data_IF_309121278489
#
_entry.id   IF_309121278489
#
_cell.length_a   1.000
_cell.length_b   1.000
_cell.length_c   1.000
_cell.angle_alpha   90.00
_cell.angle_beta   90.00
_cell.angle_gamma   90.00
#
_symmetry.space_group_name_H-M   'P 1'
#
loop_
_entity.id
_entity.type
_entity.pdbx_description
1 polymer ?
#
# COMPACT_ATOMS: atom_id res chain seq x y z
N UNK A 1 38.39 -27.62 -48.98
CA UNK A 1 36.76 -27.69 -48.77
C UNK A 1 36.78 -27.58 -47.45
N UNK A 2 36.24 -26.17 -46.88
CA UNK A 2 35.60 -25.97 -45.47
C UNK A 2 34.19 -25.98 -45.69
N UNK A 3 33.73 -26.93 -44.61
CA UNK A 3 31.57 -26.65 -44.51
C UNK A 3 31.56 -25.20 -43.70
N UNK A 4 30.82 -24.13 -44.24
CA UNK A 4 30.38 -23.42 -43.77
C UNK A 4 28.91 -23.94 -42.50
N UNK A 5 29.12 -23.42 -41.11
CA UNK A 5 28.21 -23.57 -40.39
C UNK A 5 27.47 -23.03 -40.18
N UNK A 6 26.00 -22.46 -40.56
CA UNK A 6 24.83 -21.65 -40.62
C UNK A 6 24.99 -21.69 -39.34
N UNK A 7 25.14 -20.59 -38.22
CA UNK A 7 24.23 -20.55 -36.96
C UNK A 7 22.67 -19.56 -37.57
N UNK A 8 21.80 -20.49 -36.92
CA UNK A 8 20.65 -20.05 -36.71
C UNK A 8 20.48 -19.77 -35.66
N UNK A 9 20.59 -18.18 -35.68
CA UNK A 9 19.94 -17.31 -34.33
C UNK A 9 18.36 -17.51 -34.62
N UNK A 10 17.70 -18.21 -33.49
CA UNK A 10 16.83 -18.09 -32.97
C UNK A 10 16.36 -17.08 -31.98
N UNK A 11 15.49 -16.03 -32.72
CA UNK A 11 15.01 -14.61 -31.65
C UNK A 11 14.13 -15.52 -30.69
N UNK A 12 14.36 -15.50 -29.53
CA UNK A 12 13.03 -15.77 -28.99
C UNK A 12 12.43 -14.36 -28.55
N UNK A 13 11.33 -14.17 -29.48
CA UNK A 13 10.57 -13.29 -29.21
C UNK A 13 9.71 -13.28 -27.77
N UNK A 14 9.90 -12.52 -27.04
CA UNK A 14 9.25 -12.22 -25.34
C UNK A 14 8.13 -11.62 -25.74
N UNK A 15 6.87 -12.56 -26.05
CA UNK A 15 5.55 -12.31 -26.14
C UNK A 15 5.45 -11.82 -24.79
N UNK A 16 5.36 -10.35 -24.67
CA UNK A 16 4.70 -9.96 -23.51
C UNK A 16 3.27 -9.93 -23.78
N UNK A 17 2.69 -11.17 -22.98
CA UNK A 17 1.53 -11.92 -22.59
C UNK A 17 1.07 -10.60 -22.07
N UNK A 18 0.28 -9.51 -22.26
CA UNK A 18 -0.77 -8.41 -21.34
C UNK A 18 -1.71 -9.17 -20.69
N UNK A 19 -1.62 -9.30 -19.61
CA UNK A 19 -2.75 -10.05 -19.03
C UNK A 19 -4.14 -9.31 -19.56
N UNK A 20 -5.19 -10.09 -20.21
CA UNK A 20 -6.55 -9.95 -20.96
C UNK A 20 -7.40 -9.16 -20.17
N UNK A 21 -8.09 -8.24 -20.07
CA UNK A 21 -8.83 -8.23 -19.06
C UNK A 21 -10.63 -8.45 -18.98
N UNK A 22 -10.54 -9.15 -17.36
CA UNK A 22 -11.54 -9.70 -17.91
C UNK A 22 -12.66 -8.93 -17.18
N UNK A 23 -14.18 -10.18 -17.15
CA UNK A 23 -15.28 -9.35 -16.96
C UNK A 23 -15.89 -10.36 -16.25
N UNK A 24 -15.61 -10.39 -14.47
CA UNK A 24 -16.44 -11.42 -14.20
C UNK A 24 -17.94 -10.75 -13.45
N UNK A 25 -18.65 -11.64 -13.40
CA UNK A 25 -20.00 -11.83 -12.43
C UNK A 25 -19.92 -12.54 -11.48
N UNK A 26 -20.04 -12.00 -9.84
CA UNK A 26 -20.02 -13.09 -9.06
C UNK A 26 -21.44 -13.26 -8.19
N UNK A 27 -21.59 -14.26 -8.01
CA UNK A 27 -22.70 -14.32 -6.94
C UNK A 27 -22.29 -14.44 -5.79
N UNK A 28 -22.39 -13.42 -4.67
CA UNK A 28 -22.21 -13.09 -3.14
C UNK A 28 -22.98 -12.47 -2.31
N UNK A 29 -23.13 -13.17 -1.14
CA UNK A 29 -24.42 -12.70 -0.24
C UNK A 29 -25.56 -13.32 -1.13
N UNK A 30 -26.37 -13.16 -1.97
CA UNK A 30 -27.23 -13.13 -2.85
C UNK A 30 -27.50 -11.97 -3.43
N UNK A 31 -26.52 -11.51 -3.95
CA UNK A 31 -26.19 -10.21 -5.40
C UNK A 31 -25.10 -10.53 -6.06
N UNK A 32 -25.26 -10.40 -7.22
CA UNK A 32 -24.45 -9.74 -8.29
C UNK A 32 -23.48 -8.74 -8.09
N UNK A 33 -22.02 -9.44 -8.29
CA UNK A 33 -21.47 -8.32 -8.01
C UNK A 33 -20.44 -8.68 -9.31
N UNK A 34 -20.26 -7.32 -10.10
CA UNK A 34 -19.63 -7.38 -11.61
C UNK A 34 -18.20 -6.45 -10.99
N UNK A 35 -17.20 -7.55 -11.60
CA UNK A 35 -15.53 -6.93 -11.34
C UNK A 35 -14.95 -6.94 -12.78
N UNK A 36 -13.91 -6.18 -13.08
CA UNK A 36 -13.19 -5.67 -14.32
C UNK A 36 -12.08 -5.87 -13.76
N UNK A 37 -11.02 -6.76 -14.54
CA UNK A 37 -9.58 -6.94 -13.70
C UNK A 37 -9.10 -8.36 -14.62
N UNK A 38 -7.80 -8.42 -14.02
CA UNK A 38 -6.87 -9.78 -15.03
C UNK A 38 -6.68 -10.43 -13.66
N UNK A 39 -6.97 -12.03 -14.05
CA UNK A 39 -6.96 -13.06 -13.42
C UNK A 39 -5.07 -13.50 -12.91
N UNK A 40 -4.89 -13.30 -11.56
CA UNK A 40 -3.14 -13.74 -11.18
C UNK A 40 -2.95 -15.04 -10.98
N UNK A 41 -3.93 -15.65 -10.55
CA UNK A 41 -3.79 -17.49 -10.35
C UNK A 41 -5.18 -17.74 -10.84
N UNK A 42 -5.34 -18.83 -11.46
CA UNK A 42 -6.73 -19.95 -11.63
C UNK A 42 -6.30 -20.76 -10.91
N UNK A 43 -7.12 -21.69 -9.48
CA UNK A 43 -6.61 -23.00 -9.23
C UNK A 43 -7.64 -24.16 -9.87
N UNK A 44 -6.77 -25.35 -9.87
CA UNK A 44 -7.16 -26.39 -10.33
C UNK A 44 -8.92 -27.19 -10.18
N UNK A 45 -9.63 -26.45 -9.41
CA UNK A 45 -10.47 -26.49 -9.02
C UNK A 45 -11.51 -25.49 -10.13
N UNK A 46 -10.70 -24.22 -10.75
CA UNK A 46 -11.40 -23.17 -11.22
C UNK A 46 -11.71 -22.22 -10.66
N UNK A 47 -11.64 -22.27 -9.10
CA UNK A 47 -11.54 -21.01 -8.67
C UNK A 47 -10.45 -19.83 -9.02
N UNK A 48 -10.82 -18.38 -9.32
CA UNK A 48 -9.69 -17.88 -9.37
C UNK A 48 -9.63 -16.89 -8.56
N UNK A 49 -8.34 -15.73 -8.40
CA UNK A 49 -7.84 -14.76 -7.65
C UNK A 49 -7.63 -13.85 -8.60
N UNK A 50 -8.22 -12.88 -8.60
CA UNK A 50 -8.82 -11.52 -9.85
C UNK A 50 -8.64 -10.15 -9.13
N UNK A 51 -7.20 -9.77 -9.94
CA UNK A 51 -7.39 -8.50 -9.10
C UNK A 51 -8.28 -7.03 -10.19
N UNK A 52 -8.84 -6.49 -9.19
CA UNK A 52 -9.46 -5.60 -10.25
C UNK A 52 -8.59 -4.41 -10.34
N UNK A 53 -9.60 -3.25 -11.04
CA UNK A 53 -8.81 -2.03 -11.95
C UNK A 53 -8.31 -1.21 -11.05
N UNK A 54 -8.75 -1.43 -9.61
CA UNK A 54 -8.49 -0.60 -8.21
C UNK A 54 -7.43 -1.12 -7.72
N UNK A 55 -7.08 -2.48 -8.05
CA UNK A 55 -5.91 -3.23 -7.63
C UNK A 55 -6.64 -4.04 -5.67
N UNK A 56 -8.03 -4.21 -5.92
CA UNK A 56 -8.29 -4.84 -4.95
C UNK A 56 -8.43 -6.57 -5.32
N UNK A 57 -7.83 -7.45 -4.27
CA UNK A 57 -8.17 -8.55 -4.96
C UNK A 57 -9.07 -9.74 -4.48
N UNK A 58 -9.94 -10.37 -5.21
CA UNK A 58 -10.88 -11.16 -5.08
C UNK A 58 -10.87 -12.53 -5.41
N UNK A 59 -10.74 -13.17 -3.87
CA UNK A 59 -11.01 -14.92 -4.49
C UNK A 59 -12.43 -15.02 -4.75
N UNK A 60 -12.56 -15.58 -5.81
CA UNK A 60 -13.76 -16.01 -6.55
C UNK A 60 -13.71 -17.96 -6.05
N UNK A 61 -15.19 -18.66 -5.55
CA UNK A 61 -14.77 -19.59 -5.70
C UNK A 61 -15.94 -20.09 -6.85
N UNK A 62 -15.56 -21.39 -7.85
CA UNK A 62 -15.78 -21.99 -8.84
C UNK A 62 -17.40 -21.52 -8.69
N UNK A 63 -18.08 -22.30 -7.69
CA UNK A 63 -19.89 -21.96 -7.16
C UNK A 63 -20.22 -20.74 -7.19
N UNK A 64 -18.91 -19.19 -6.93
CA UNK A 64 -19.67 -18.27 -6.71
C UNK A 64 -19.74 -17.49 -8.20
N UNK A 65 -19.15 -17.84 -9.26
CA UNK A 65 -18.46 -17.67 -10.59
C UNK A 65 -19.79 -17.86 -11.42
N UNK A 66 -21.06 -16.54 -11.70
CA UNK A 66 -21.57 -16.86 -12.89
C UNK A 66 -21.29 -16.60 -14.13
N UNK A 67 -20.55 -15.74 -14.51
CA UNK A 67 -20.38 -15.55 -15.75
C UNK A 67 -18.49 -14.94 -15.71
N UNK A 68 -17.65 -15.12 -16.80
CA UNK A 68 -16.55 -14.67 -16.75
C UNK A 68 -16.08 -14.79 -18.36
N UNK A 69 -15.91 -13.49 -18.62
CA UNK A 69 -15.58 -13.32 -20.31
C UNK A 69 -14.45 -12.79 -20.20
N UNK A 70 -13.26 -12.99 -20.81
CA UNK A 70 -11.91 -12.38 -21.55
C UNK A 70 -12.00 -11.55 -22.70
N UNK A 71 -12.08 -10.25 -22.51
CA UNK A 71 -11.72 -9.83 -23.47
C UNK A 71 -10.48 -9.46 -24.00
N UNK A 72 -10.31 -9.08 -25.26
CA UNK A 72 -8.76 -8.89 -25.85
C UNK A 72 -7.85 -7.76 -25.62
N UNK A 73 -9.04 -6.64 -24.79
CA UNK A 73 -8.15 -5.32 -24.90
C UNK A 73 -7.18 -5.84 -23.29
N UNK A 74 -6.04 -5.27 -23.13
CA UNK A 74 -5.27 -5.11 -21.65
C UNK A 74 -5.56 -4.68 -20.63
N UNK A 75 -4.99 -5.17 -20.18
CA UNK A 75 -5.46 -4.24 -18.19
C UNK A 75 -5.04 -3.34 -18.29
N UNK A 76 -6.23 -2.64 -17.68
CA UNK A 76 -5.66 -1.05 -17.58
C UNK A 76 -5.92 -0.03 -16.43
N UNK A 77 -5.92 0.04 -15.44
CA UNK A 77 -6.37 0.51 -13.82
C UNK A 77 -7.06 1.79 -14.34
N UNK A 78 -7.91 1.95 -12.85
CA UNK A 78 -8.74 3.11 -13.02
C UNK A 78 -7.93 4.14 -13.35
N UNK A 79 -8.81 5.07 -14.28
CA UNK A 79 -8.26 6.32 -14.25
C UNK A 79 -8.54 7.16 -13.26
N UNK A 80 -7.79 8.36 -12.60
CA UNK A 80 -7.59 9.30 -11.79
C UNK A 80 -8.68 9.50 -11.09
N UNK A 81 -10.00 10.27 -12.28
CA UNK A 81 -10.91 10.66 -11.69
C UNK A 81 -11.92 9.77 -11.15
N UNK A 82 -12.10 8.52 -11.82
CA UNK A 82 -12.68 7.34 -11.48
C UNK A 82 -12.60 6.76 -10.24
N UNK A 83 -11.12 6.61 -10.00
CA UNK A 83 -10.73 5.81 -8.80
C UNK A 83 -11.08 7.07 -7.82
N UNK A 84 -10.97 8.28 -7.50
CA UNK A 84 -11.11 9.10 -6.82
C UNK A 84 -12.86 9.22 -6.51
N UNK A 85 -13.76 9.31 -7.53
CA UNK A 85 -15.41 9.17 -7.36
C UNK A 85 -15.43 7.52 -6.91
N UNK A 86 -15.21 6.65 -7.03
CA UNK A 86 -15.52 5.48 -6.85
C UNK A 86 -15.03 5.12 -5.00
N UNK A 87 -13.56 5.64 -5.06
CA UNK A 87 -13.04 5.92 -3.18
C UNK A 87 -14.07 7.11 -2.50
N UNK A 88 -14.45 7.70 -3.12
CA UNK A 88 -15.42 8.77 -1.85
C UNK A 88 -16.66 8.02 -1.88
N UNK A 89 -17.46 7.48 -3.09
CA UNK A 89 -18.40 6.51 -2.87
C UNK A 89 -18.20 5.47 -1.57
N UNK A 90 -16.82 5.12 -1.18
CA UNK A 90 -16.65 3.70 -0.76
C UNK A 90 -16.70 4.46 0.55
N UNK A 91 -15.58 5.24 0.64
CA UNK A 91 -15.50 6.04 2.17
C UNK A 91 -16.55 7.09 2.40
N UNK A 92 -17.79 7.13 2.12
CA UNK A 92 -18.40 8.53 1.98
C UNK A 92 -18.12 9.94 2.80
N UNK A 93 -18.43 10.55 3.18
CA UNK A 93 -18.29 11.87 3.99
C UNK A 93 -17.52 13.27 3.46
N UNK A 94 -16.59 13.57 3.73
CA UNK A 94 -15.70 14.96 3.74
C UNK A 94 -14.23 14.57 3.20
N UNK A 95 -14.29 13.45 2.63
CA UNK A 95 -12.95 13.25 1.94
C UNK A 95 -12.52 13.59 0.61
N UNK A 96 -11.29 14.57 1.24
CA UNK A 96 -10.59 15.07 0.11
C UNK A 96 -9.52 14.08 -0.32
N UNK A 97 -8.98 14.82 -1.81
CA UNK A 97 -7.77 14.22 -2.53
C UNK A 97 -6.36 14.49 -2.42
N UNK A 98 -5.15 13.89 -2.22
CA UNK A 98 -4.09 14.73 -2.63
C UNK A 98 -3.45 13.43 -3.54
N UNK A 99 -2.94 14.34 -5.11
CA UNK A 99 -2.49 13.17 -5.88
C UNK A 99 -0.86 13.68 -5.79
N UNK A 100 -0.04 12.67 -5.98
CA UNK A 100 1.49 12.85 -6.06
C UNK A 100 1.87 11.83 -7.74
N UNK A 101 3.18 11.65 -7.83
CA UNK A 101 3.22 10.76 -8.88
C UNK A 101 3.38 9.52 -8.93
N UNK A 102 3.19 9.15 -7.52
CA UNK A 102 3.06 7.27 -7.76
C UNK A 102 1.43 7.06 -6.74
N UNK A 103 1.30 7.97 -5.92
CA UNK A 103 -0.08 7.74 -5.06
C UNK A 103 -1.24 8.56 -5.37
N UNK A 104 -2.31 8.28 -4.65
CA UNK A 104 -3.24 8.73 -4.39
C UNK A 104 -3.62 8.74 -2.84
N UNK A 105 -3.65 10.05 -2.20
CA UNK A 105 -4.06 10.25 -0.63
C UNK A 105 -5.44 10.58 -0.78
N UNK A 106 -6.40 9.52 0.06
CA UNK A 106 -7.43 9.84 0.46
C UNK A 106 -7.83 10.30 1.66
N UNK A 107 -8.15 11.47 2.32
CA UNK A 107 -8.00 11.75 3.82
C UNK A 107 -9.33 13.03 3.94
N UNK A 108 -9.60 12.69 5.52
CA UNK A 108 -10.76 13.75 5.95
C UNK A 108 -9.77 14.67 7.14
N UNK A 109 -8.50 14.34 7.37
CA UNK A 109 -7.81 15.12 8.17
C UNK A 109 -7.06 16.43 7.59
N UNK A 110 -6.65 17.23 7.91
CA UNK A 110 -6.17 18.34 7.96
C UNK A 110 -5.38 18.28 6.07
N UNK A 111 -5.38 19.42 5.19
CA UNK A 111 -4.68 18.79 4.02
C UNK A 111 -3.18 18.80 4.18
N UNK A 112 -2.44 19.82 5.02
CA UNK A 112 -1.10 19.87 5.27
C UNK A 112 -0.53 18.63 5.88
N UNK A 113 -0.77 18.12 6.80
CA UNK A 113 -0.69 16.62 6.74
C UNK A 113 -0.95 15.45 5.86
N UNK A 114 -2.14 15.57 4.94
CA UNK A 114 -2.32 14.71 3.70
C UNK A 114 -1.01 15.01 2.96
N UNK A 115 -0.74 16.28 2.36
CA UNK A 115 -0.06 16.69 1.72
C UNK A 115 1.90 16.15 2.22
N UNK A 116 1.77 16.38 3.55
CA UNK A 116 3.33 15.32 4.00
C UNK A 116 3.31 14.26 4.08
N UNK A 117 2.32 13.07 4.27
CA UNK A 117 2.28 11.59 4.22
C UNK A 117 2.62 11.33 2.69
N UNK A 118 2.14 12.42 1.57
CA UNK A 118 2.50 12.26 0.25
C UNK A 118 3.72 12.70 0.11
N UNK A 119 4.15 13.56 0.67
CA UNK A 119 5.50 13.85 0.35
C UNK A 119 6.35 12.66 0.76
N UNK A 120 6.29 12.15 2.07
CA UNK A 120 7.07 11.48 2.90
C UNK A 120 6.91 10.02 1.71
N UNK A 121 6.40 9.17 1.34
CA UNK A 121 5.69 8.28 0.95
C UNK A 121 6.73 8.89 -0.59
N UNK A 122 6.47 9.70 -1.24
CA UNK A 122 7.17 9.82 -2.45
C UNK A 122 9.19 9.93 -2.23
N UNK A 123 9.55 10.18 -1.13
CA UNK A 123 11.15 9.52 -0.57
C UNK A 123 11.05 8.41 -0.26
N UNK A 124 10.25 7.70 0.18
CA UNK A 124 10.54 5.90 0.63
C UNK A 124 10.78 5.40 -0.85
N UNK A 125 9.40 6.30 -1.50
CA UNK A 125 9.54 5.18 -3.47
C UNK A 125 10.68 5.29 -3.72
N UNK A 126 11.39 6.64 -3.42
CA UNK A 126 12.89 6.22 -4.49
C UNK A 126 13.71 6.21 -3.99
N UNK A 127 13.50 5.97 -2.00
CA UNK A 127 14.84 5.46 -1.91
C UNK A 127 15.25 3.59 -1.35
N UNK A 128 13.81 3.75 -1.88
CA UNK A 128 13.20 1.91 -2.06
C UNK A 128 14.23 1.73 -3.23
N UNK A 129 13.62 2.21 -4.13
CA UNK A 129 14.12 1.76 -5.75
C UNK A 129 15.57 2.05 -5.82
N UNK A 130 16.30 3.34 -5.19
CA UNK A 130 17.50 3.49 -5.07
C UNK A 130 18.24 2.24 -4.09
N UNK A 131 17.77 1.94 -3.14
CA UNK A 131 18.27 0.82 -2.21
C UNK A 131 18.33 0.03 -2.71
N UNK A 132 17.44 -1.00 -3.36
CA UNK A 132 17.22 -2.41 -3.80
C UNK A 132 18.03 -2.42 -4.91
N UNK A 133 17.74 -1.59 -6.38
CA UNK A 133 18.42 -1.31 -7.86
C UNK A 133 19.89 -1.45 -7.60
N UNK A 134 20.84 -0.63 -6.14
CA UNK A 134 21.83 -1.23 -6.18
C UNK A 134 22.76 -2.57 -5.82
N UNK A 135 21.91 -3.27 -5.37
CA UNK A 135 22.04 -4.28 -4.82
C UNK A 135 21.33 -5.58 -6.05
N UNK A 136 20.95 -5.36 -6.99
CA UNK A 136 21.05 -6.11 -8.18
C UNK A 136 19.61 -6.66 -8.22
N UNK A 137 19.08 -6.11 -7.36
CA UNK A 137 17.09 -6.31 -7.42
C UNK A 137 16.28 -5.63 -8.32
N UNK A 138 15.63 -6.15 -9.45
CA UNK A 138 14.99 -5.81 -10.71
C UNK A 138 13.49 -5.55 -10.10
N UNK A 139 13.35 -3.96 -9.59
CA UNK A 139 12.10 -3.66 -9.89
C UNK A 139 11.62 -3.10 -10.32
N UNK A 140 10.29 -3.06 -10.13
CA UNK A 140 8.69 -2.46 -11.19
C UNK A 140 8.27 -1.56 -10.98
N UNK A 141 7.64 -0.49 -11.86
CA UNK A 141 6.20 0.32 -11.44
C UNK A 141 5.12 -0.14 -11.11
N UNK A 142 4.51 0.25 -10.52
CA UNK A 142 3.08 -0.32 -9.55
C UNK A 142 1.84 -0.19 -11.27
N UNK A 143 1.33 -1.10 -11.03
CA UNK A 143 0.52 -1.37 -12.38
C UNK A 143 -0.73 -0.27 -12.02
N UNK A 144 -1.17 -0.03 -10.99
CA UNK A 144 -2.37 0.79 -10.23
C UNK A 144 -1.32 1.55 -9.02
N UNK A 145 -2.16 2.80 -9.00
CA UNK A 145 -1.95 4.08 -8.55
C UNK A 145 -2.02 3.63 -7.11
N UNK A 146 -0.71 3.41 -6.08
CA UNK A 146 -0.46 3.55 -4.53
C UNK A 146 -1.72 4.27 -3.81
N UNK A 147 -2.48 3.49 -3.02
CA UNK A 147 -3.72 4.56 -2.32
C UNK A 147 -3.03 4.27 -0.81
N UNK A 148 -3.28 5.59 -0.23
CA UNK A 148 -3.09 5.96 0.91
C UNK A 148 -4.78 6.86 1.99
N UNK A 149 -4.77 5.95 2.76
CA UNK A 149 -6.43 6.71 3.35
C UNK A 149 -5.50 7.15 5.01
N UNK A 150 -6.08 8.14 5.01
CA UNK A 150 -5.27 9.26 5.80
C UNK A 150 -6.85 9.64 6.88
N UNK A 151 -7.28 8.97 7.84
CA UNK A 151 -8.29 9.28 9.01
C UNK A 151 -8.27 10.40 9.78
N UNK A 152 -8.91 11.10 10.07
CA UNK A 152 -8.57 12.45 10.81
C UNK A 152 -8.77 12.42 12.56
N UNK A 153 -9.03 10.84 12.91
CA UNK A 153 -8.72 10.48 14.38
C UNK A 153 -9.25 9.01 14.18
N UNK A 154 -8.76 8.55 15.94
CA UNK A 154 -9.02 6.93 16.13
C UNK A 154 -10.31 6.27 15.76
N UNK A 155 -11.53 7.21 15.67
CA UNK A 155 -13.21 6.71 15.89
C UNK A 155 -13.13 6.66 13.89
N UNK A 156 -13.41 7.37 13.39
CA UNK A 156 -13.70 7.31 11.85
C UNK A 156 -12.22 6.31 10.89
N UNK A 157 -11.26 5.92 11.51
CA UNK A 157 -10.45 4.59 11.30
C UNK A 157 -10.68 3.25 11.75
N UNK A 158 -11.54 3.39 12.87
CA UNK A 158 -11.97 2.60 13.66
C UNK A 158 -13.01 1.98 13.03
N UNK A 159 -14.42 2.86 12.58
CA UNK A 159 -15.23 2.11 11.81
C UNK A 159 -14.35 1.72 10.52
N UNK A 160 -13.78 1.90 9.73
CA UNK A 160 -13.32 1.47 8.62
C UNK A 160 -12.54 0.14 9.19
N UNK A 161 -11.47 0.55 9.67
CA UNK A 161 -10.64 -0.86 10.20
C UNK A 161 -11.06 -2.12 10.42
N UNK A 162 -13.14 -1.87 11.37
CA UNK A 162 -13.60 -3.32 11.80
C UNK A 162 -13.95 -3.93 10.25
N UNK A 163 -14.31 -2.86 9.41
CA UNK A 163 -15.02 -3.70 8.24
C UNK A 163 -14.28 -4.08 7.49
N UNK A 164 -12.45 -3.80 7.60
CA UNK A 164 -11.65 -5.14 6.67
C UNK A 164 -11.12 -5.66 7.41
N UNK A 165 -10.74 -6.21 9.16
CA UNK A 165 -10.02 -6.58 10.02
C UNK A 165 -10.63 -6.92 11.02
N UNK A 166 -12.26 -6.51 11.16
CA UNK A 166 -13.01 -7.56 11.92
C UNK A 166 -12.77 -6.99 13.60
N UNK A 167 -13.40 -7.60 14.75
CA UNK A 167 -13.46 -6.73 15.48
C UNK A 167 -11.85 -6.99 16.75
N UNK A 168 -10.78 -7.60 15.69
CA UNK A 168 -9.31 -7.88 16.66
C UNK A 168 -8.62 -6.05 16.22
N UNK A 169 -9.84 -5.23 16.07
CA UNK A 169 -8.65 -4.08 15.82
C UNK A 169 -7.99 -2.41 16.70
N UNK A 170 -8.00 -2.97 18.17
CA UNK A 170 -8.30 -1.98 19.09
C UNK A 170 -6.74 -1.12 19.26
N UNK A 171 -5.57 -1.56 18.68
CA UNK A 171 -4.07 -1.45 19.20
C UNK A 171 -3.53 -0.76 18.03
N UNK A 172 -3.60 -1.14 16.67
CA UNK A 172 -2.50 -0.54 15.67
C UNK A 172 -3.11 0.84 14.87
N UNK A 173 -1.92 1.39 14.68
CA UNK A 173 -1.81 2.98 14.37
C UNK A 173 -2.64 3.22 12.93
N UNK A 174 -1.92 2.25 11.97
CA UNK A 174 -2.17 2.38 11.03
C UNK A 174 -2.06 0.83 10.49
N UNK A 175 -2.36 -0.11 8.89
CA UNK A 175 -2.03 -1.15 8.61
C UNK A 175 -2.25 -1.07 7.00
N UNK A 176 -1.09 -1.58 6.22
CA UNK A 176 -1.19 -2.22 5.07
C UNK A 176 -2.25 -3.40 4.66
N UNK A 177 -2.95 -3.07 3.72
CA UNK A 177 -4.28 -4.10 3.29
C UNK A 177 -4.00 -4.74 2.20
N UNK A 178 -3.01 -6.25 2.04
CA UNK A 178 -2.69 -6.91 1.00
C UNK A 178 -4.02 -7.45 0.23
N UNK A 179 -5.11 -7.05 0.64
CA UNK A 179 -6.36 -7.24 -0.02
C UNK A 179 -6.60 -6.03 -0.60
N UNK A 180 -7.04 -5.17 -0.16
CA UNK A 180 -7.24 -3.81 -1.30
C UNK A 180 -6.29 -3.18 -1.78
N UNK A 181 -5.11 -3.32 -1.13
CA UNK A 181 -3.60 -2.80 -1.96
C UNK A 181 -3.96 -1.24 -1.00
N UNK A 182 -4.51 -0.83 0.09
CA UNK A 182 -4.44 0.41 0.58
C UNK A 182 -3.20 0.19 2.15
N UNK A 183 -3.06 1.57 2.40
CA UNK A 183 -2.63 1.91 3.45
C UNK A 183 -3.50 2.55 4.09
N UNK A 184 -3.63 2.12 5.43
CA UNK A 184 -4.71 2.91 6.28
C UNK A 184 -4.11 3.22 7.51
N UNK A 185 -4.16 4.67 7.75
CA UNK A 185 -3.58 4.98 9.07
C UNK A 185 -4.41 6.09 9.49
N UNK A 186 -4.45 6.64 10.59
CA UNK A 186 -4.95 8.35 11.57
C UNK A 186 -4.22 8.95 11.64
N UNK A 187 -4.82 10.64 11.72
CA UNK A 187 -3.86 11.11 12.52
C UNK A 187 -3.78 11.37 13.67
N UNK A 188 -2.79 10.95 14.44
CA UNK A 188 -2.27 10.85 15.47
C UNK A 188 -2.77 11.85 16.69
N UNK A 189 -2.04 13.36 15.40
CA UNK A 189 -1.91 14.57 16.04
C UNK A 189 -3.39 15.12 16.53
N UNK A 190 -4.54 14.61 16.09
CA UNK A 190 -5.77 15.04 16.43
C UNK A 190 -6.09 14.61 17.57
N UNK A 191 -5.68 13.14 17.88
CA UNK A 191 -6.18 12.64 19.33
C UNK A 191 -5.71 13.73 20.57
N UNK A 192 -4.98 14.69 20.29
CA UNK A 192 -4.28 15.48 21.72
C UNK A 192 -4.99 17.21 20.95
N UNK A 193 -5.36 17.29 19.62
CA UNK A 193 -5.40 18.35 19.78
C UNK A 193 -7.24 19.44 19.79
N UNK A 194 -7.88 18.45 20.96
CA UNK A 194 -8.99 19.24 21.53
C UNK A 194 -8.64 20.68 21.50
N UNK A 195 -7.91 20.84 21.17
CA UNK A 195 -7.71 22.82 21.71
C UNK A 195 -6.88 23.43 20.19
N UNK A 196 -7.40 23.93 18.99
CA UNK A 196 -7.01 24.94 18.46
C UNK A 196 -7.88 24.95 16.79
N UNK A 197 -8.68 26.49 17.12
CA UNK A 197 -8.83 27.06 15.67
C UNK A 197 -7.94 27.87 15.01
N UNK A 198 -6.98 27.25 14.74
CA UNK A 198 -6.23 28.61 13.84
C UNK A 198 -5.07 27.69 12.39
N UNK A 199 -5.99 28.37 11.40
CA UNK A 199 -6.01 27.90 9.85
C UNK A 199 -5.07 28.24 9.25
N UNK A 200 -4.48 29.14 9.57
CA UNK A 200 -3.12 29.98 9.30
C UNK A 200 -1.85 29.24 9.68
N UNK A 201 -1.52 28.31 10.59
CA UNK A 201 -0.06 27.68 10.06
C UNK A 201 0.30 26.95 8.98
N UNK A 202 1.52 27.55 8.41
CA UNK A 202 2.34 27.03 7.25
C UNK A 202 2.46 25.58 7.59
N UNK A 203 1.55 24.31 6.42
CA UNK A 203 1.83 23.18 6.32
C UNK A 203 3.92 22.68 7.24
N UNK A 204 5.11 23.23 6.72
CA UNK A 204 6.18 22.69 7.47
C UNK A 204 6.01 23.23 8.96
N UNK A 205 5.40 24.19 9.48
CA UNK A 205 5.44 24.44 10.39
C UNK A 205 4.49 23.64 12.08
N UNK A 206 3.19 23.40 10.66
CA UNK A 206 2.75 21.96 11.19
C UNK A 206 2.92 20.56 11.54
N UNK A 207 3.75 20.36 10.02
CA UNK A 207 4.27 19.23 10.59
C UNK A 207 5.78 18.87 11.51
N UNK A 208 6.39 20.26 11.75
CA UNK A 208 7.27 20.15 12.67
C UNK A 208 6.94 19.84 14.25
N UNK A 209 5.49 20.63 14.28
CA UNK A 209 4.96 20.23 15.13
C UNK A 209 4.14 18.52 15.91
N UNK A 210 3.65 18.42 14.52
CA UNK A 210 3.78 16.86 14.50
C UNK A 210 4.59 15.65 15.09
N UNK A 211 5.51 16.56 13.99
CA UNK A 211 6.87 15.28 14.70
C UNK A 211 7.27 16.03 16.21
N UNK A 212 7.20 16.76 16.88
CA UNK A 212 7.67 16.77 17.75
C UNK A 212 6.95 16.60 18.94
N UNK A 213 5.65 15.69 18.81
CA UNK A 213 4.97 15.56 19.69
C UNK A 213 5.47 14.16 20.08
N UNK A 214 5.17 13.83 21.46
CA UNK A 214 5.53 12.32 22.43
C UNK A 214 4.43 11.57 21.29
N UNK A 215 5.81 10.46 21.11
CA UNK A 215 4.91 9.20 20.08
C UNK A 215 5.21 9.65 18.62
N UNK A 216 5.29 11.03 17.73
CA UNK A 216 5.79 11.20 16.25
C UNK A 216 6.94 10.43 15.86
N UNK A 217 7.90 9.80 16.55
CA UNK A 217 9.02 8.88 16.12
C UNK A 217 7.85 7.39 15.84
N UNK A 218 7.00 6.94 16.25
CA UNK A 218 6.35 5.98 16.54
C UNK A 218 5.34 6.00 15.32
N UNK A 219 4.61 6.69 15.16
CA UNK A 219 3.82 7.70 14.07
C UNK A 219 4.51 7.53 12.79
N UNK A 220 5.57 7.97 12.72
CA UNK A 220 6.44 8.22 11.89
C UNK A 220 7.06 6.75 10.87
N UNK A 221 7.67 5.43 12.13
CA UNK A 221 7.90 4.47 11.79
C UNK A 221 6.44 3.64 11.31
N UNK A 222 5.62 3.79 12.00
CA UNK A 222 4.28 2.92 11.45
C UNK A 222 3.95 3.21 10.04
N UNK A 223 4.22 4.91 9.80
CA UNK A 223 3.93 4.87 7.87
C UNK A 223 4.91 4.84 6.98
N UNK A 224 5.97 4.49 7.58
CA UNK A 224 7.16 3.99 6.54
C UNK A 224 6.91 2.70 6.68
N UNK A 225 6.41 1.90 7.88
CA UNK A 225 6.64 0.28 8.05
C UNK A 225 5.55 -0.29 6.56
N UNK A 226 3.73 0.59 7.28
CA UNK A 226 3.00 0.19 6.25
C UNK A 226 3.52 0.17 4.46
N UNK A 227 3.94 1.30 4.56
CA UNK A 227 4.07 1.91 3.22
C UNK A 227 5.44 1.01 2.62
N UNK A 228 6.22 0.41 3.16
CA UNK A 228 7.48 -0.22 2.74
C UNK A 228 6.47 -1.39 2.07
N UNK A 229 5.92 -2.24 3.05
CA UNK A 229 4.87 -3.50 2.73
C UNK A 229 4.19 -3.32 1.27
N UNK A 230 3.47 -1.71 1.29
CA UNK A 230 2.85 -1.65 -0.26
C UNK A 230 4.03 -1.71 -1.09
N UNK A 231 4.91 -1.26 -0.94
CA UNK A 231 5.51 -0.54 -2.18
C UNK A 231 6.83 -2.31 -2.36
N UNK A 232 6.69 -3.37 -1.33
CA UNK A 232 7.44 -4.60 -1.74
C UNK A 232 6.36 -5.30 -2.38
N UNK A 233 4.94 -5.34 -2.33
CA UNK A 233 3.90 -6.18 -3.02
C UNK A 233 3.57 -5.45 -3.87
N UNK A 234 3.81 -4.10 -4.78
CA UNK A 234 3.72 -3.47 -5.91
C UNK A 234 4.91 -3.20 -6.92
N UNK A 235 5.91 -3.32 -6.40
CA UNK A 235 7.23 -2.69 -7.21
C UNK A 235 8.13 -4.83 -7.52
N UNK A 236 7.44 -5.62 -7.48
CA UNK A 236 7.84 -6.43 -8.04
C UNK A 236 9.07 -7.81 -6.69
N UNK A 237 9.36 -6.94 -5.46
CA UNK A 237 9.75 -7.69 -4.32
C UNK A 237 8.87 -8.92 -3.79
N UNK A 238 7.71 -8.61 -3.39
CA UNK A 238 6.79 -9.60 -2.89
C UNK A 238 5.75 -9.92 -4.46
N UNK A 239 4.81 -10.79 -4.04
CA UNK A 239 3.94 -11.29 -5.13
C UNK A 239 2.50 -11.26 -3.86
N UNK A 240 1.82 -10.30 -4.32
CA UNK A 240 0.16 -10.05 -3.51
C UNK A 240 -0.27 -11.79 -3.82
N UNK A 241 0.06 -12.96 -5.00
CA UNK A 241 -1.00 -14.00 -4.99
C UNK A 241 -0.09 -14.81 -4.38
N UNK A 242 1.13 -14.40 -3.79
CA UNK A 242 2.27 -15.77 -2.94
C UNK A 242 2.28 -15.60 -1.38
N UNK A 243 2.68 -16.65 -0.97
CA UNK A 243 2.67 -16.49 0.36
C UNK A 243 4.32 -15.97 0.82
N UNK A 244 4.48 -14.95 1.44
CA UNK A 244 5.94 -14.57 1.50
C UNK A 244 5.79 -14.67 3.18
N UNK A 245 6.87 -15.47 3.42
CA UNK A 245 7.27 -15.90 5.01
C UNK A 245 7.38 -14.67 5.66
N UNK A 246 6.13 -14.21 6.73
CA UNK A 246 6.31 -13.42 7.73
C UNK A 246 7.75 -12.87 8.53
N UNK A 247 8.64 -13.36 8.70
CA UNK A 247 9.85 -12.83 9.10
C UNK A 247 10.75 -11.99 8.15
N UNK A 248 10.29 -12.34 6.71
CA UNK A 248 10.70 -11.71 4.78
C UNK A 248 10.40 -10.41 5.07
N UNK A 249 8.72 -10.74 4.95
CA UNK A 249 7.69 -9.51 4.93
C UNK A 249 8.24 -8.28 6.10
N UNK A 250 7.56 -8.81 7.62
CA UNK A 250 7.90 -8.03 8.61
C UNK A 250 9.24 -7.63 8.30
N UNK A 251 10.14 -8.24 8.74
CA UNK A 251 11.52 -8.01 8.42
C UNK A 251 12.02 -6.75 7.33
N UNK A 252 11.75 -6.55 6.45
CA UNK A 252 11.60 -5.99 6.13
C UNK A 252 11.47 -4.08 5.73
N UNK A 253 10.25 -4.40 6.40
CA UNK A 253 9.34 -2.85 6.99
C UNK A 253 10.03 -2.68 7.79
N UNK A 254 10.48 -3.35 8.70
CA UNK A 254 11.42 -3.08 9.75
C UNK A 254 12.24 -3.11 9.33
N UNK A 255 12.93 -3.13 8.49
CA UNK A 255 14.43 -2.65 8.27
C UNK A 255 14.24 -1.14 7.79
N UNK A 256 13.00 -0.42 7.48
CA UNK A 256 12.78 0.51 6.21
C UNK A 256 12.74 1.47 7.35
N UNK A 257 11.65 1.42 8.56
CA UNK A 257 11.35 2.19 9.20
C UNK A 257 11.80 2.94 10.19
N UNK A 258 13.42 3.07 9.96
CA UNK A 258 13.78 3.79 11.08
C UNK A 258 13.77 4.87 11.26
N UNK A 259 12.96 6.13 12.19
CA UNK A 259 12.67 7.25 12.19
C UNK A 259 13.60 8.17 12.36
N UNK A 260 13.85 9.49 11.69
CA UNK A 260 14.53 10.63 11.84
C UNK A 260 14.08 11.96 12.10
N UNK A 261 13.39 12.12 13.08
CA UNK A 261 12.70 13.20 13.50
C UNK A 261 14.15 14.59 13.81
N UNK A 262 14.92 14.51 13.25
CA UNK A 262 16.30 15.73 12.91
C UNK A 262 16.21 16.22 11.88
N UNK A 263 15.70 15.12 10.99
CA UNK A 263 15.55 15.57 9.67
C UNK A 263 14.19 16.29 9.21
N UNK A 264 14.09 17.12 8.61
CA UNK A 264 12.83 17.70 8.23
C UNK A 264 11.78 16.90 7.71
N UNK A 265 12.22 15.64 6.98
CA UNK A 265 11.62 14.73 6.47
C UNK A 265 10.89 13.64 7.93
N UNK A 266 11.91 13.46 8.71
CA UNK A 266 10.86 12.53 10.09
C UNK A 266 11.59 11.11 9.37
N UNK A 267 12.39 11.26 8.25
CA UNK A 267 13.02 9.92 8.04
C UNK A 267 14.02 10.00 6.81
N UNK A 268 15.24 9.63 6.92
CA UNK A 268 16.53 9.54 5.92
C UNK A 268 17.19 8.18 5.64
N UNK A 269 17.33 7.07 7.17
CA UNK A 269 18.13 6.38 6.55
C UNK A 269 17.69 4.94 6.86
N UNK A 270 18.24 3.89 5.94
CA UNK A 270 17.91 2.41 5.85
C UNK A 270 18.35 1.66 6.75
N UNK A 271 17.99 0.59 7.17
CA UNK A 271 18.86 -0.23 8.09
C UNK A 271 19.36 0.15 9.22
N UNK A 272 19.08 1.42 9.89
CA UNK A 272 19.98 2.15 11.04
C UNK A 272 18.95 1.47 12.11
N UNK A 273 19.94 1.85 13.72
CA UNK A 273 19.05 0.81 14.65
C UNK A 273 17.86 1.64 14.92
N UNK A 274 16.75 1.39 14.93
CA UNK A 274 14.85 1.76 15.33
C UNK A 274 15.32 1.92 16.87
N UNK A 275 15.59 3.09 17.48
CA UNK A 275 15.47 3.46 18.62
C UNK A 275 14.10 2.94 19.57
N UNK A 276 13.24 3.11 18.96
CA UNK A 276 12.10 2.93 19.82
C UNK A 276 11.89 0.96 19.74
N UNK A 277 12.07 0.63 18.60
CA UNK A 277 12.34 -1.08 18.87
C UNK A 277 13.18 -1.33 20.00
N UNK A 278 13.92 -0.94 19.66
CA UNK A 278 15.61 -1.06 20.86
C UNK A 278 15.21 -1.01 22.31
N UNK A 279 14.43 0.37 22.88
CA UNK A 279 14.15 0.38 23.78
C UNK A 279 13.00 -0.48 24.36
N UNK A 280 11.92 -1.28 23.23
CA UNK A 280 10.77 -2.15 23.68
C UNK A 280 11.55 -3.51 24.14
N UNK A 281 12.91 -4.11 23.25
CA UNK A 281 14.10 -4.95 23.16
C UNK A 281 14.54 -5.30 24.47
N UNK A 282 14.97 -3.96 25.06
CA UNK A 282 15.71 -4.34 26.07
C UNK A 282 14.74 -4.27 27.62
N UNK A 283 13.26 -3.79 27.71
CA UNK A 283 12.46 -4.28 28.12
C UNK A 283 12.04 -5.38 28.53
N UNK A 284 11.73 -6.14 26.85
CA UNK A 284 11.63 -6.81 26.84
C UNK A 284 12.96 -8.24 27.81
N UNK A 285 13.99 -7.98 27.31
CA UNK A 285 14.84 -8.48 28.07
C UNK A 285 15.50 -8.73 29.84
N UNK A 286 14.54 -7.63 29.79
CA UNK A 286 14.70 -7.64 31.67
C UNK A 286 13.67 -8.34 32.22
N UNK A 287 12.52 -8.40 31.36
CA UNK A 287 10.96 -9.12 31.73
C UNK A 287 10.55 -10.75 31.29
N UNK A 288 11.57 -11.02 30.42
CA UNK A 288 11.79 -12.68 29.91
C UNK A 288 11.69 -13.58 30.94
N UNK A 289 11.08 -14.63 30.55
CA UNK A 289 11.00 -16.09 31.88
C UNK A 289 12.29 -16.58 31.56
#
# INVERSE_FOLDING_TARGET
MWPCGVVLLTALFWLNVCAAMEQVTLSRDGKNVHLSGKVLVEAQDGGVLLMDREGVLWTAQPDEIVKRIADDQPFAPLGSDVLKASLLQQLGGDFRFHQTAHYLIAYNTSQAYAEWCGSLYERLYRAFHNYWEKRGVTLVESEVPLIALVFDGKVSYGKYARTELGETTSSVIGYYSLRTNRVAMYDLTRTDSLRERNPRISSAAHVNRILSQPGGERTVATIIHEATHQLAYNCGMHDRSASIPLWLSEGMAIYFETPDLKSSSGWRRIGSINRVRLAGFRQYLRTRP
#
